data_IF_664477974166
#
_entry.id   IF_664477974166
#
_cell.length_a   1.000
_cell.length_b   1.000
_cell.length_c   1.000
_cell.angle_alpha   90.00
_cell.angle_beta   90.00
_cell.angle_gamma   90.00
#
_symmetry.space_group_name_H-M   'P 1'
#
loop_
_entity.id
_entity.type
_entity.pdbx_description
1 polymer ?
#
# COMPACT_ATOMS: atom_id res chain seq x y z
N UNK A 1 21.40 17.01 10.09
CA UNK A 1 20.53 16.62 10.97
C UNK A 1 20.04 15.51 11.05
N UNK A 2 19.77 14.23 11.47
CA UNK A 2 19.16 13.04 11.47
C UNK A 2 18.13 13.44 11.77
N UNK A 3 17.09 12.78 11.35
CA UNK A 3 15.25 12.81 12.21
C UNK A 3 15.41 11.42 12.43
N UNK A 4 14.88 11.36 13.64
CA UNK A 4 14.23 9.86 14.37
C UNK A 4 13.10 9.39 13.52
N UNK A 5 13.42 7.43 13.33
CA UNK A 5 12.35 6.64 12.59
C UNK A 5 11.39 6.45 13.78
N UNK A 6 11.55 7.01 15.09
CA UNK A 6 10.46 6.67 15.82
C UNK A 6 9.24 7.96 15.64
N UNK A 7 9.53 8.54 15.12
CA UNK A 7 8.06 9.49 14.27
C UNK A 7 7.40 8.94 13.55
N UNK A 8 7.97 7.82 12.60
CA UNK A 8 7.00 7.12 11.76
C UNK A 8 6.34 6.39 12.59
N UNK A 9 4.85 6.48 12.39
CA UNK A 9 3.59 6.07 13.12
C UNK A 9 3.31 4.94 12.23
N UNK A 10 3.09 4.79 11.08
CA UNK A 10 2.75 3.76 9.92
C UNK A 10 3.45 4.13 8.73
N UNK A 11 2.71 3.22 7.92
CA UNK A 11 3.23 3.03 6.46
C UNK A 11 1.72 2.63 5.48
N UNK A 12 1.99 3.33 4.34
CA UNK A 12 0.75 3.16 2.78
C UNK A 12 1.05 2.53 2.23
N UNK A 13 0.79 1.53 1.39
CA UNK A 13 0.98 0.91 -0.16
C UNK A 13 -0.32 1.17 -0.66
N UNK A 14 0.17 2.20 -1.66
CA UNK A 14 -1.01 1.90 -2.66
C UNK A 14 -0.76 1.64 -3.97
N UNK A 15 -1.71 0.75 -4.23
CA UNK A 15 -1.57 -0.68 -5.57
C UNK A 15 -2.40 0.14 -6.13
N UNK A 16 -2.00 0.68 -7.36
CA UNK A 16 -3.32 1.09 -8.27
C UNK A 16 -3.29 -0.03 -9.69
N UNK A 17 -4.37 -0.18 -10.85
CA UNK A 17 -4.65 -0.70 -11.08
C UNK A 17 -5.03 -0.21 -12.67
N UNK A 18 -6.13 -1.13 -13.51
CA UNK A 18 -6.57 -0.58 -14.44
C UNK A 18 -7.66 -1.83 -14.92
N UNK A 19 -8.55 -1.59 -15.68
CA UNK A 19 -9.32 -2.88 -16.17
C UNK A 19 -8.70 -4.23 -16.62
N UNK A 20 -7.77 -3.87 -16.99
CA UNK A 20 -6.94 -4.81 -17.55
C UNK A 20 -5.98 -5.48 -16.43
N UNK A 21 -5.27 -4.98 -15.37
CA UNK A 21 -4.98 -5.01 -13.91
C UNK A 21 -5.98 -5.70 -12.98
N UNK A 22 -7.12 -5.03 -12.65
CA UNK A 22 -7.67 -5.45 -11.82
C UNK A 22 -7.83 -6.75 -11.02
N UNK A 23 -7.73 -7.98 -12.00
CA UNK A 23 -8.28 -9.06 -11.21
C UNK A 23 -6.37 -9.64 -10.67
N UNK A 24 -5.13 -8.97 -11.03
CA UNK A 24 -3.89 -9.04 -10.46
C UNK A 24 -4.03 -8.26 -9.06
N UNK A 25 -4.33 -7.31 -9.23
CA UNK A 25 -4.77 -6.39 -8.21
C UNK A 25 -5.62 -7.02 -6.98
N UNK A 26 -6.61 -7.72 -7.17
CA UNK A 26 -7.38 -8.59 -6.16
C UNK A 26 -6.96 -9.51 -5.90
N UNK A 27 -6.06 -10.49 -6.35
CA UNK A 27 -5.16 -11.47 -5.94
C UNK A 27 -4.08 -10.94 -5.04
N UNK A 28 -3.36 -9.65 -5.07
CA UNK A 28 -2.23 -9.02 -4.56
C UNK A 28 -2.89 -8.30 -3.45
N UNK A 29 -4.29 -7.63 -2.88
CA UNK A 29 -4.70 -7.93 -1.77
C UNK A 29 -5.07 -9.02 -1.22
N UNK A 30 -5.71 -10.18 -1.96
CA UNK A 30 -5.91 -11.03 -1.09
C UNK A 30 -4.75 -11.71 -0.09
N UNK A 31 -3.45 -12.01 -0.86
CA UNK A 31 -2.31 -12.23 -0.39
C UNK A 31 -1.83 -11.44 0.91
N UNK A 32 -2.46 -9.86 0.53
CA UNK A 32 -1.96 -9.05 1.84
C UNK A 32 -2.74 -9.31 3.07
N UNK A 33 -3.97 -9.10 3.26
CA UNK A 33 -4.73 -9.76 4.47
C UNK A 33 -4.40 -10.84 4.26
N UNK A 34 -4.27 -12.11 3.85
CA UNK A 34 -3.98 -13.38 4.36
C UNK A 34 -2.86 -13.72 4.85
N UNK A 35 -1.58 -12.60 4.63
CA UNK A 35 -0.49 -12.92 5.38
C UNK A 35 0.43 -11.67 6.59
N UNK A 36 -0.73 -10.99 6.04
CA UNK A 36 -0.37 -9.75 7.31
C UNK A 36 -1.21 -8.96 7.95
N UNK A 37 -0.91 -8.35 8.76
CA UNK A 37 -1.79 -7.63 9.84
C UNK A 37 -1.71 -6.68 9.43
N UNK A 38 -2.86 -6.21 8.28
CA UNK A 38 -3.17 -4.93 7.52
C UNK A 38 -4.19 -4.51 7.15
N UNK A 39 -4.59 -3.48 7.56
CA UNK A 39 -5.83 -2.48 7.02
C UNK A 39 -5.83 -2.31 5.75
N UNK A 40 -7.00 -3.23 5.05
CA UNK A 40 -7.38 -2.81 3.60
C UNK A 40 -8.11 -1.74 3.38
N UNK A 41 -7.88 -1.29 2.70
CA UNK A 41 -8.97 -0.18 2.32
C UNK A 41 -10.34 -0.01 1.31
N UNK A 42 -10.46 0.97 0.99
CA UNK A 42 -11.67 0.43 -0.13
C UNK A 42 -11.31 0.65 -1.39
N UNK A 43 -11.81 0.41 -2.39
CA UNK A 43 -11.57 0.28 -4.02
C UNK A 43 -12.28 1.88 -4.51
N UNK A 44 -11.19 2.35 -5.06
CA UNK A 44 -11.08 3.61 -5.74
C UNK A 44 -11.15 3.19 -7.38
N UNK A 45 -12.33 2.83 -8.21
CA UNK A 45 -12.42 2.60 -9.01
C UNK A 45 -12.21 4.07 -10.42
N UNK A 46 -11.73 5.18 -9.63
CA UNK A 46 -11.65 6.48 -9.92
C UNK A 46 -10.80 6.97 -9.66
N UNK A 47 -10.01 8.28 -10.23
CA UNK A 47 -8.94 9.07 -9.51
C UNK A 47 -9.65 9.88 -8.36
N UNK A 48 -9.04 9.60 -7.16
CA UNK A 48 -9.12 10.33 -5.71
C UNK A 48 -7.71 11.06 -5.26
N UNK A 49 -8.17 12.22 -4.65
CA UNK A 49 -7.05 13.24 -3.96
C UNK A 49 -5.97 13.35 -4.96
N UNK A 50 -4.89 12.63 -4.42
CA UNK A 50 -3.83 12.84 -5.13
C UNK A 50 -3.36 11.98 -6.41
N UNK A 51 -4.30 10.62 -5.94
CA UNK A 51 -4.04 9.67 -6.76
C UNK A 51 -4.97 9.63 -8.51
N UNK A 52 -3.83 9.79 -9.02
CA UNK A 52 -4.69 9.76 -10.97
C UNK A 52 -5.40 8.57 -11.50
N UNK A 53 -4.84 7.48 -10.69
CA UNK A 53 -5.60 6.18 -11.65
C UNK A 53 -6.28 5.63 -10.63
N UNK A 54 -7.26 4.33 -10.65
CA UNK A 54 -7.55 3.96 -9.51
C UNK A 54 -6.90 2.95 -8.50
N UNK A 55 -6.90 3.09 -7.46
CA UNK A 55 -6.17 2.13 -6.49
C UNK A 55 -7.23 1.87 -5.51
N UNK A 56 -6.55 0.98 -4.60
CA UNK A 56 -6.84 1.02 -3.43
C UNK A 56 -5.36 0.71 -2.37
N UNK A 57 -5.65 1.45 -1.55
CA UNK A 57 -4.45 1.84 -0.13
C UNK A 57 -4.70 0.35 0.67
N UNK A 58 -3.33 0.14 0.93
CA UNK A 58 -2.97 -0.94 2.32
C UNK A 58 -2.01 -0.87 3.51
N UNK A 59 -2.57 -0.16 4.49
CA UNK A 59 -2.13 0.44 5.56
C UNK A 59 -1.27 -0.51 6.62
N UNK A 60 -0.19 -0.25 7.25
CA UNK A 60 0.32 -1.41 7.85
C UNK A 60 1.36 -0.44 8.95
N UNK A 61 1.51 -1.51 9.86
CA UNK A 61 2.43 -0.80 10.98
C UNK A 61 4.00 -0.69 10.61
N UNK A 62 4.80 -0.03 11.26
CA UNK A 62 6.30 -0.06 11.22
C UNK A 62 7.41 -1.11 10.99
N UNK A 63 6.84 -2.27 12.19
CA UNK A 63 7.45 -3.46 12.52
C UNK A 63 7.13 -4.38 11.13
N UNK A 64 6.14 -4.50 10.55
CA UNK A 64 5.38 -4.81 9.31
C UNK A 64 6.31 -4.35 7.95
N UNK A 65 7.25 -3.62 7.83
CA UNK A 65 7.73 -2.72 6.53
C UNK A 65 8.46 -3.71 6.57
N UNK A 66 9.63 -4.34 6.64
CA UNK A 66 10.16 -5.22 6.44
C UNK A 66 9.71 -6.63 5.59
N UNK A 67 9.00 -6.90 5.84
CA UNK A 67 7.90 -8.41 5.49
C UNK A 67 6.75 -8.06 4.20
N UNK A 68 6.06 -7.14 4.31
CA UNK A 68 5.12 -6.40 3.22
C UNK A 68 5.93 -5.80 2.31
N UNK A 69 7.02 -5.00 2.50
CA UNK A 69 7.57 -4.11 1.20
C UNK A 69 8.28 -5.69 0.30
N UNK A 70 9.20 -6.38 1.00
CA UNK A 70 9.92 -7.51 0.17
C UNK A 70 8.37 -8.29 0.00
N UNK A 71 7.54 -8.69 0.24
CA UNK A 71 6.52 -9.50 -0.12
C UNK A 71 6.13 -9.20 -1.93
N UNK A 72 5.57 -7.69 -1.50
CA UNK A 72 5.40 -6.96 -2.67
C UNK A 72 6.17 -6.70 -3.57
N UNK A 73 7.47 -6.84 -3.56
CA UNK A 73 8.35 -6.73 -4.67
C UNK A 73 8.65 -7.87 -5.48
N UNK A 74 8.12 -8.93 -4.34
CA UNK A 74 7.92 -10.51 -5.43
C UNK A 74 6.72 -10.64 -5.97
N UNK A 75 5.76 -10.35 -5.26
CA UNK A 75 4.32 -11.16 -5.78
C UNK A 75 3.37 -9.76 -6.22
N UNK A 76 3.52 -8.55 -6.95
CA UNK A 76 3.06 -7.41 -7.58
C UNK A 76 2.47 -7.62 -8.43
N UNK A 77 2.88 -8.58 -8.90
CA UNK A 77 2.27 -9.24 -10.32
C UNK A 77 2.24 -7.99 -11.66
N UNK A 78 3.96 -7.56 -11.36
CA UNK A 78 3.52 -6.24 -12.43
C UNK A 78 3.04 -4.71 -12.40
N UNK A 79 1.68 -4.72 -11.33
CA UNK A 79 1.23 -3.66 -10.72
C UNK A 79 2.10 -2.79 -10.36
N UNK A 80 2.00 -1.74 -10.37
CA UNK A 80 2.36 -0.13 -10.20
C UNK A 80 2.14 -0.10 -8.73
N UNK A 81 3.25 -0.23 -7.74
CA UNK A 81 3.17 0.01 -6.53
C UNK A 81 3.48 1.50 -6.47
N UNK A 82 2.80 2.09 -5.75
CA UNK A 82 3.43 3.62 -5.37
C UNK A 82 3.11 3.46 -3.38
N UNK A 83 4.82 3.40 -2.90
CA UNK A 83 4.16 3.83 -1.45
C UNK A 83 4.43 5.71 -1.43
N UNK A 84 3.13 6.13 -1.51
CA UNK A 84 3.38 7.54 -0.97
C UNK A 84 4.33 8.62 -0.47
N UNK A 85 4.40 9.92 -1.15
CA UNK A 85 5.39 10.41 -0.34
C UNK A 85 5.76 10.12 1.23
N UNK A 86 7.22 9.84 0.66
CA UNK A 86 7.57 10.36 2.74
C UNK A 86 6.75 11.83 3.20
N UNK A 87 5.58 12.48 3.09
CA UNK A 87 5.51 13.41 3.63
C UNK A 87 4.62 12.54 4.66
N UNK A 88 4.64 12.70 5.89
CA UNK A 88 4.25 11.96 7.36
C UNK A 88 2.73 12.66 7.58
N UNK A 89 2.21 11.77 7.01
CA UNK A 89 0.94 11.36 7.02
C UNK A 89 0.74 10.36 8.39
N UNK A 90 0.70 11.18 9.84
CA UNK A 90 0.36 10.26 10.45
C UNK A 90 -1.05 9.51 10.47
N UNK A 91 -0.97 8.30 9.46
CA UNK A 91 -1.91 7.39 9.68
C UNK A 91 -2.19 7.20 11.15
N UNK A 92 -3.60 7.56 11.61
CA UNK A 92 -4.31 7.08 12.91
C UNK A 92 -4.83 5.75 12.50
N UNK A 93 -4.53 4.48 12.83
CA UNK A 93 -4.85 3.39 12.87
C UNK A 93 -6.21 3.27 13.10
#
# INVERSE_FOLDING_TARGET
MQEDTAKITGFHAHIYFDDATREAAARVREGLGANFDVQLGRWHEKPVGPHPIAMYQVAFSPELFGKVVPWLMLNREDLVVYQGNFAMLNARI
#
